data_IF_770906982424
#
_entry.id   IF_770906982424
#
_cell.length_a   1.000
_cell.length_b   1.000
_cell.length_c   1.000
_cell.angle_alpha   90.00
_cell.angle_beta   90.00
_cell.angle_gamma   90.00
#
_symmetry.space_group_name_H-M   'P 1'
#
loop_
_entity.id
_entity.type
_entity.pdbx_description
1 polymer ?
#
# COMPACT_ATOMS: atom_id res chain seq x y z
N UNK A 1 67.16 -1.28 -26.83
CA UNK A 1 66.51 -2.68 -26.52
C UNK A 1 65.29 -3.02 -25.89
N UNK A 2 64.65 -3.01 -26.14
CA UNK A 2 63.19 -3.95 -25.59
C UNK A 2 62.23 -3.80 -27.31
N UNK A 3 62.03 -5.07 -27.35
CA UNK A 3 61.10 -5.28 -28.39
C UNK A 3 59.98 -6.23 -27.55
N UNK A 4 58.92 -5.93 -28.57
CA UNK A 4 57.65 -6.17 -27.59
C UNK A 4 57.05 -7.64 -26.97
N UNK A 5 56.16 -7.66 -25.89
CA UNK A 5 55.49 -9.29 -25.95
C UNK A 5 54.30 -9.23 -27.05
N UNK A 6 54.58 -10.75 -26.79
CA UNK A 6 53.73 -11.72 -28.16
C UNK A 6 52.02 -11.56 -27.55
N UNK A 7 51.57 -11.24 -28.71
CA UNK A 7 50.26 -12.17 -28.88
C UNK A 7 50.15 -13.43 -28.26
N UNK A 8 48.80 -14.34 -27.78
CA UNK A 8 48.39 -15.31 -27.79
C UNK A 8 47.65 -15.71 -28.62
N UNK A 9 47.59 -17.31 -29.57
CA UNK A 9 46.43 -17.38 -30.02
C UNK A 9 45.01 -17.91 -29.70
N UNK A 10 44.07 -17.66 -30.43
CA UNK A 10 42.63 -18.36 -30.03
C UNK A 10 42.81 -20.14 -30.34
N UNK A 11 42.51 -20.83 -29.61
CA UNK A 11 42.02 -22.37 -29.50
C UNK A 11 40.89 -22.73 -29.47
N UNK A 12 39.91 -23.23 -30.56
CA UNK A 12 38.61 -23.25 -30.52
C UNK A 12 38.55 -24.62 -30.14
N UNK A 13 37.50 -25.53 -29.82
CA UNK A 13 36.84 -26.62 -29.85
C UNK A 13 36.85 -28.02 -29.22
N UNK A 14 36.06 -28.40 -28.43
CA UNK A 14 36.12 -29.63 -28.01
C UNK A 14 34.21 -29.75 -27.08
N UNK A 15 33.14 -29.62 -28.19
CA UNK A 15 32.60 -30.68 -27.16
C UNK A 15 32.13 -31.76 -28.15
N UNK A 16 30.96 -33.00 -27.90
CA UNK A 16 30.57 -33.30 -26.65
C UNK A 16 30.56 -35.19 -26.22
N UNK A 17 30.40 -35.29 -25.17
CA UNK A 17 30.43 -36.60 -24.64
C UNK A 17 28.69 -37.39 -24.53
N UNK A 18 28.36 -38.08 -25.48
CA UNK A 18 27.05 -38.62 -24.93
C UNK A 18 27.42 -40.29 -24.79
N UNK A 19 25.96 -41.16 -24.57
CA UNK A 19 26.08 -42.64 -24.82
C UNK A 19 26.76 -43.17 -23.13
N UNK A 20 26.06 -44.39 -22.55
CA UNK A 20 25.24 -45.28 -23.22
C UNK A 20 24.30 -45.56 -21.96
N UNK A 21 23.00 -45.98 -22.01
CA UNK A 21 22.41 -47.14 -22.01
C UNK A 21 22.37 -47.91 -20.72
N UNK A 22 21.55 -48.97 -20.23
CA UNK A 22 20.03 -49.17 -20.97
C UNK A 22 19.28 -49.40 -19.23
N UNK A 23 17.78 -49.17 -19.13
CA UNK A 23 16.96 -50.01 -18.52
C UNK A 23 15.58 -49.98 -18.63
N UNK A 24 14.38 -50.19 -19.07
CA UNK A 24 13.51 -49.96 -18.79
C UNK A 24 12.26 -50.95 -18.08
N UNK A 25 12.04 -50.48 -16.96
CA UNK A 25 10.85 -51.54 -16.11
C UNK A 25 9.46 -51.05 -17.05
N UNK A 26 9.15 -52.34 -17.06
CA UNK A 26 7.70 -52.77 -17.69
C UNK A 26 7.11 -53.84 -17.51
N UNK A 27 5.92 -54.24 -17.08
CA UNK A 27 4.51 -54.80 -16.66
C UNK A 27 4.64 -54.71 -15.15
N UNK A 28 3.13 -54.23 -14.51
CA UNK A 28 2.13 -55.28 -13.53
C UNK A 28 0.75 -54.31 -14.56
N UNK A 29 0.09 -55.50 -15.18
CA UNK A 29 -1.05 -56.03 -14.81
C UNK A 29 -2.29 -55.18 -14.95
N UNK A 30 -2.65 -54.94 -16.50
CA UNK A 30 -4.37 -55.02 -16.88
C UNK A 30 -5.16 -54.93 -15.68
N UNK A 31 -6.06 -54.06 -15.68
CA UNK A 31 -7.48 -53.94 -15.86
C UNK A 31 -7.81 -53.10 -16.00
N UNK A 32 -8.74 -53.73 -17.05
CA UNK A 32 -9.83 -52.84 -17.94
C UNK A 32 -11.19 -53.02 -17.16
N UNK A 33 -12.00 -52.36 -16.82
CA UNK A 33 -13.53 -52.32 -16.08
C UNK A 33 -13.87 -51.08 -17.00
N UNK A 34 -14.75 -51.09 -17.93
CA UNK A 34 -16.09 -51.25 -18.35
C UNK A 34 -16.71 -49.90 -17.15
N UNK A 35 -17.06 -48.56 -18.37
CA UNK A 35 -17.89 -47.56 -18.57
C UNK A 35 -19.16 -47.72 -17.28
N UNK A 36 -18.89 -47.06 -16.31
CA UNK A 36 -20.67 -46.38 -15.81
C UNK A 36 -21.44 -44.68 -15.92
N UNK A 37 -21.85 -44.56 -17.04
CA UNK A 37 -22.38 -43.28 -16.80
C UNK A 37 -23.02 -43.00 -15.75
N UNK A 38 -22.95 -41.75 -15.09
CA UNK A 38 -23.67 -40.90 -13.75
C UNK A 38 -25.23 -40.48 -13.91
N UNK A 39 -26.24 -41.01 -13.08
CA UNK A 39 -27.39 -40.47 -13.66
C UNK A 39 -27.60 -39.16 -13.21
N UNK A 40 -28.48 -38.53 -14.03
CA UNK A 40 -28.86 -36.96 -13.88
C UNK A 40 -30.23 -37.28 -12.83
N UNK A 41 -29.95 -37.10 -11.89
CA UNK A 41 -31.32 -36.67 -11.25
C UNK A 41 -31.12 -35.49 -10.02
N UNK A 42 -31.41 -33.92 -11.08
CA UNK A 42 -31.68 -33.09 -9.80
C UNK A 42 -33.03 -32.52 -10.18
N UNK A 43 -34.06 -32.95 -9.63
CA UNK A 43 -35.43 -32.53 -9.44
C UNK A 43 -35.84 -32.60 -7.51
N UNK A 44 -35.66 -31.67 -7.18
CA UNK A 44 -36.00 -31.77 -5.82
C UNK A 44 -36.59 -30.16 -5.72
N UNK A 45 -38.12 -29.94 -6.29
CA UNK A 45 -38.71 -28.57 -5.70
C UNK A 45 -38.60 -29.05 -4.53
N UNK A 46 -37.96 -27.67 -3.66
CA UNK A 46 -37.98 -27.30 -2.60
C UNK A 46 -39.03 -25.98 -2.48
N UNK A 47 -40.38 -26.39 -2.02
CA UNK A 47 -41.28 -25.07 -2.26
C UNK A 47 -40.86 -24.20 -1.22
N UNK A 48 -41.23 -22.56 -1.29
CA UNK A 48 -41.03 -21.51 -0.94
C UNK A 48 -42.55 -21.55 0.08
N UNK A 49 -42.02 -21.18 1.51
CA UNK A 49 -42.78 -20.65 2.11
C UNK A 49 -42.59 -19.47 2.57
N UNK A 50 -44.44 -18.67 2.39
CA UNK A 50 -44.82 -17.35 2.05
C UNK A 50 -44.42 -16.20 2.99
N UNK A 51 -44.02 -15.01 2.67
CA UNK A 51 -43.72 -14.11 3.13
C UNK A 51 -45.33 -13.89 3.81
N UNK A 52 -44.98 -13.00 5.08
CA UNK A 52 -46.02 -12.94 5.27
C UNK A 52 -46.40 -11.04 5.23
N UNK A 53 -47.15 -10.85 4.98
CA UNK A 53 -47.96 -9.30 4.91
C UNK A 53 -47.46 -8.62 5.41
N UNK A 54 -47.10 -7.07 5.48
CA UNK A 54 -47.25 -5.96 5.54
C UNK A 54 -48.76 -5.21 6.39
N UNK A 55 -49.11 -5.14 7.84
CA UNK A 55 -50.23 -4.06 8.06
C UNK A 55 -49.82 -3.16 9.18
N UNK A 56 -49.44 -2.04 9.00
CA UNK A 56 -49.38 -1.13 10.11
C UNK A 56 -49.17 0.16 9.78
N UNK A 57 -50.23 0.67 8.77
CA UNK A 57 -50.14 2.04 9.02
C UNK A 57 -51.32 2.35 10.23
N UNK A 58 -50.54 3.74 11.14
CA UNK A 58 -51.37 4.33 11.84
C UNK A 58 -50.20 5.80 12.16
N UNK A 59 -50.87 7.22 11.26
CA UNK A 59 -50.54 8.23 11.57
C UNK A 59 -51.79 8.70 12.59
N UNK A 60 -51.03 9.68 13.66
CA UNK A 60 -52.14 10.25 14.71
C UNK A 60 -51.65 11.51 14.80
N UNK A 61 -52.25 12.43 14.30
CA UNK A 61 -52.47 13.96 14.94
C UNK A 61 -51.46 14.38 15.92
N UNK A 62 -50.74 15.35 15.26
CA UNK A 62 -51.01 17.16 15.45
C UNK A 62 -51.35 17.49 16.66
N UNK A 63 -50.56 17.90 17.68
CA UNK A 63 -51.40 18.81 18.14
C UNK A 63 -50.16 20.11 18.59
N UNK A 64 -50.83 21.72 17.77
CA UNK A 64 -50.24 22.66 17.84
C UNK A 64 -50.15 23.56 19.52
N UNK A 65 -49.47 23.95 19.86
CA UNK A 65 -49.53 25.33 20.04
C UNK A 65 -48.39 26.47 20.22
N UNK A 66 -48.76 27.60 19.52
CA UNK A 66 -47.94 28.58 19.31
C UNK A 66 -47.92 29.69 20.63
N UNK A 67 -47.29 30.70 20.43
CA UNK A 67 -46.30 31.38 21.01
C UNK A 67 -46.21 32.37 22.27
N UNK A 68 -45.31 32.72 22.68
CA UNK A 68 -44.94 34.35 23.32
C UNK A 68 -44.05 34.82 23.48
N UNK A 69 -43.25 35.69 22.41
CA UNK A 69 -43.88 37.30 22.85
C UNK A 69 -43.02 37.45 24.41
N UNK A 70 -41.61 37.71 24.70
CA UNK A 70 -41.21 38.98 25.37
C UNK A 70 -40.27 39.79 24.60
N UNK A 71 -40.06 40.82 23.91
CA UNK A 71 -39.52 42.05 24.51
C UNK A 71 -38.73 42.74 24.27
N UNK A 72 -38.04 43.36 23.37
CA UNK A 72 -36.66 43.98 23.24
C UNK A 72 -36.87 45.20 24.57
N UNK A 73 -35.51 45.18 25.05
CA UNK A 73 -35.55 46.69 25.53
C UNK A 73 -33.87 47.23 25.83
N UNK A 74 -33.17 47.66 24.75
CA UNK A 74 -32.00 48.40 24.93
C UNK A 74 -32.31 49.13 25.93
N UNK A 75 -31.29 49.84 26.77
CA UNK A 75 -30.82 50.77 26.99
C UNK A 75 -29.42 50.82 28.06
N UNK A 76 -28.67 51.55 27.70
CA UNK A 76 -27.25 52.11 28.51
C UNK A 76 -27.49 51.81 30.15
N UNK A 77 -26.80 51.76 30.63
CA UNK A 77 -25.64 52.32 31.55
C UNK A 77 -24.18 52.14 32.06
N UNK A 78 -23.64 52.81 31.94
CA UNK A 78 -22.62 53.28 32.01
C UNK A 78 -22.16 53.08 33.57
N UNK A 79 -20.96 52.58 33.88
CA UNK A 79 -20.28 52.51 34.86
C UNK A 79 -19.29 51.97 35.44
N UNK A 80 -18.15 52.81 34.66
CA UNK A 80 -15.94 52.54 35.11
C UNK A 80 -16.41 52.91 37.00
N UNK A 81 -16.52 51.78 37.17
CA UNK A 81 -15.90 51.40 38.47
C UNK A 81 -13.96 51.17 38.79
N UNK A 82 -13.77 52.48 38.93
CA UNK A 82 -12.36 52.65 39.43
C UNK A 82 -11.80 51.47 40.39
N UNK A 83 -11.37 50.28 39.96
CA UNK A 83 -11.07 49.71 41.36
C UNK A 83 -9.63 49.75 41.25
N UNK A 84 -9.05 50.67 42.63
CA UNK A 84 -8.03 50.61 43.17
C UNK A 84 -6.81 49.25 43.55
N UNK A 85 -6.13 49.68 42.36
CA UNK A 85 -4.33 48.51 42.73
C UNK A 85 -4.02 48.98 44.24
N UNK A 86 -4.16 47.89 45.07
CA UNK A 86 -3.87 47.66 46.69
C UNK A 86 -2.44 46.89 46.05
N UNK A 87 -1.06 47.28 46.54
CA UNK A 87 -0.33 46.04 46.68
C UNK A 87 -0.35 44.70 46.35
N UNK A 88 -0.15 43.36 45.21
CA UNK A 88 -0.01 42.37 45.27
C UNK A 88 1.21 42.57 43.74
N UNK A 89 2.72 42.83 43.85
CA UNK A 89 3.34 42.40 43.04
C UNK A 89 3.24 40.70 43.03
N UNK A 90 3.31 40.08 41.93
CA UNK A 90 4.14 38.60 41.89
C UNK A 90 5.14 38.83 40.57
N UNK A 91 6.18 38.70 40.57
CA UNK A 91 7.37 38.50 39.85
C UNK A 91 6.59 37.88 38.45
N UNK A 92 6.21 38.81 37.33
CA UNK A 92 5.79 38.23 35.85
C UNK A 92 7.32 37.23 35.55
N UNK A 93 7.81 36.19 35.77
CA UNK A 93 8.65 35.38 35.07
C UNK A 93 8.24 35.02 34.22
N UNK A 94 8.45 35.79 33.30
CA UNK A 94 8.08 35.15 31.53
C UNK A 94 9.36 33.81 31.42
N UNK A 95 7.76 33.09 31.80
CA UNK A 95 8.30 31.25 30.99
C UNK A 95 7.94 31.32 29.56
N UNK A 96 9.55 32.22 29.28
CA UNK A 96 9.59 32.38 27.62
C UNK A 96 9.86 30.48 27.33
N UNK A 97 9.28 28.82 27.97
CA UNK A 97 8.86 27.73 27.77
C UNK A 97 9.54 28.04 25.76
N UNK A 98 10.65 27.85 25.19
CA UNK A 98 11.13 27.61 24.21
C UNK A 98 10.05 26.20 23.19
N UNK A 99 9.23 27.21 22.45
CA UNK A 99 8.58 26.41 21.79
C UNK A 99 9.73 26.50 20.37
N UNK A 100 11.09 25.54 20.69
CA UNK A 100 11.70 25.49 19.36
C UNK A 100 10.96 24.86 18.24
N UNK A 101 10.91 25.23 16.88
CA UNK A 101 10.55 24.53 16.28
C UNK A 101 11.31 23.32 15.93
N UNK A 102 10.82 22.49 16.29
CA UNK A 102 10.92 20.80 15.54
C UNK A 102 11.18 21.10 14.11
N UNK A 103 13.07 21.74 14.21
CA UNK A 103 13.63 21.06 13.33
C UNK A 103 13.37 19.65 12.13
N UNK A 104 12.17 19.43 11.52
CA UNK A 104 11.49 18.10 10.45
C UNK A 104 12.93 18.36 9.72
N UNK A 105 13.62 17.51 10.26
CA UNK A 105 14.83 17.07 9.63
C UNK A 105 14.62 15.82 8.67
N UNK A 106 14.96 15.80 7.03
CA UNK A 106 14.64 14.45 6.31
C UNK A 106 16.00 14.58 5.82
N UNK A 107 15.85 13.01 5.59
CA UNK A 107 16.93 12.13 4.97
C UNK A 107 16.32 11.95 3.44
N UNK A 108 17.80 11.51 2.53
CA UNK A 108 16.93 11.11 1.26
C UNK A 108 17.37 9.69 1.59
N UNK A 109 15.93 9.21 1.07
CA UNK A 109 16.23 7.70 1.03
C UNK A 109 16.19 7.19 -0.66
N UNK A 110 16.73 6.24 -0.74
CA UNK A 110 16.48 5.67 -2.32
C UNK A 110 15.78 4.02 -2.14
N UNK A 111 14.57 4.51 -3.17
CA UNK A 111 14.15 2.98 -3.03
C UNK A 111 14.16 2.22 -4.08
N UNK A 112 14.37 1.14 -4.18
CA UNK A 112 14.53 0.07 -5.23
C UNK A 112 13.73 -0.96 -5.11
N UNK A 113 13.42 -1.45 -6.24
CA UNK A 113 11.56 -2.50 -6.79
C UNK A 113 12.11 -3.06 -7.85
N UNK A 114 13.29 -4.09 -7.50
CA UNK A 114 13.63 -5.20 -8.87
C UNK A 114 12.19 -6.08 -9.01
N UNK A 115 11.56 -5.84 -10.52
CA UNK A 115 10.48 -6.80 -10.94
C UNK A 115 11.02 -8.27 -11.74
N UNK A 116 10.06 -9.02 -10.84
CA UNK A 116 10.98 -10.90 -12.10
C UNK A 116 9.93 -10.51 -13.17
N UNK A 117 11.03 -11.71 -13.87
CA UNK A 117 10.25 -11.38 -15.31
C UNK A 117 9.12 -12.00 -15.25
N UNK A 118 7.83 -11.29 -16.22
CA UNK A 118 6.81 -11.73 -16.17
C UNK A 118 6.14 -11.49 -17.61
N UNK A 119 5.23 -11.98 -18.65
CA UNK A 119 4.23 -11.87 -19.57
C UNK A 119 3.41 -10.85 -19.32
N UNK A 120 3.15 -9.52 -20.31
CA UNK A 120 2.61 -8.98 -20.43
C UNK A 120 2.54 -7.27 -20.49
N UNK A 121 2.08 -6.51 -20.04
CA UNK A 121 2.41 -4.60 -20.22
C UNK A 121 3.15 -4.61 -18.68
N UNK A 122 3.38 -3.20 -18.90
CA UNK A 122 4.56 -2.89 -17.44
C UNK A 122 3.58 -2.99 -16.13
N UNK A 123 4.06 -3.42 -15.26
CA UNK A 123 3.56 -3.52 -13.84
C UNK A 123 3.13 -2.18 -13.43
N UNK A 124 1.75 -1.79 -12.95
CA UNK A 124 1.40 -0.95 -12.30
C UNK A 124 2.00 -1.39 -10.57
N UNK A 125 2.50 -0.16 -9.84
CA UNK A 125 3.78 -0.43 -8.74
C UNK A 125 3.23 0.94 -7.57
N UNK A 126 2.84 0.34 -6.71
CA UNK A 126 3.24 1.66 -5.37
C UNK A 126 3.70 1.51 -4.12
N UNK A 127 4.22 2.32 -3.96
CA UNK A 127 5.21 1.89 -2.54
C UNK A 127 4.56 2.60 -1.26
N UNK A 128 4.05 2.83 -0.44
CA UNK A 128 3.17 3.53 0.71
C UNK A 128 3.57 2.88 1.86
N UNK A 129 3.45 4.16 2.91
CA UNK A 129 3.65 4.00 4.35
C UNK A 129 2.62 3.51 5.13
N UNK A 130 2.70 2.90 6.47
CA UNK A 130 1.50 2.67 7.23
C UNK A 130 2.28 2.65 8.47
N UNK A 131 1.75 3.32 9.98
CA UNK A 131 1.69 2.94 11.21
C UNK A 131 1.76 1.67 11.26
N UNK A 132 2.30 0.94 12.52
CA UNK A 132 2.09 -0.31 13.69
C UNK A 132 0.45 -0.60 13.39
N UNK A 133 -0.27 0.95 13.39
CA UNK A 133 -2.13 0.11 14.03
C UNK A 133 -2.34 -0.57 12.21
N UNK A 134 -1.50 -0.23 10.91
CA UNK A 134 -1.93 -0.48 9.49
C UNK A 134 -2.65 0.50 8.91
N UNK A 135 -2.55 1.82 9.77
CA UNK A 135 -3.03 2.90 9.10
C UNK A 135 -2.17 3.59 7.84
N UNK A 136 -2.58 3.83 6.84
CA UNK A 136 -1.82 4.86 5.79
C UNK A 136 -1.61 6.43 6.05
N UNK A 137 -0.20 6.31 5.99
CA UNK A 137 0.31 8.03 6.58
C UNK A 137 1.04 8.40 4.94
N UNK A 138 0.76 7.81 4.28
CA UNK A 138 1.40 8.62 3.05
C UNK A 138 1.77 7.72 1.70
N UNK A 139 1.92 8.11 0.37
CA UNK A 139 1.85 7.26 -0.83
C UNK A 139 3.60 8.17 -1.27
N UNK A 140 4.85 7.05 -1.49
CA UNK A 140 6.32 7.39 -1.91
C UNK A 140 6.10 7.45 -3.06
N UNK A 141 5.86 6.43 -3.68
CA UNK A 141 5.65 6.62 -5.41
C UNK A 141 4.83 5.59 -6.05
N UNK A 142 4.13 5.80 -7.24
CA UNK A 142 3.33 5.57 -7.77
C UNK A 142 3.94 5.17 -9.01
N UNK A 143 4.20 3.86 -9.50
CA UNK A 143 4.12 3.31 -11.13
C UNK A 143 3.38 3.17 -11.86
N UNK A 144 2.97 3.87 -12.78
CA UNK A 144 1.82 4.03 -13.43
C UNK A 144 0.67 4.88 -13.67
N UNK A 145 0.60 5.50 -14.97
CA UNK A 145 0.12 6.74 -15.61
C UNK A 145 -1.47 6.91 -15.43
N UNK A 146 -2.18 5.82 -15.63
CA UNK A 146 -3.59 5.53 -15.79
C UNK A 146 -4.36 5.41 -14.45
N UNK A 147 -5.06 6.00 -14.25
CA UNK A 147 -5.64 6.20 -12.59
C UNK A 147 -6.87 5.09 -12.87
N UNK A 148 -7.61 4.47 -13.89
CA UNK A 148 -8.34 3.64 -14.02
C UNK A 148 -7.81 2.79 -13.72
N UNK A 149 -6.67 1.42 -13.39
CA UNK A 149 -5.77 0.57 -13.04
C UNK A 149 -5.67 0.96 -11.69
N UNK A 150 -5.66 1.81 -10.87
CA UNK A 150 -5.40 1.71 -9.53
C UNK A 150 -6.50 1.42 -8.45
N UNK A 151 -7.71 0.60 -8.77
CA UNK A 151 -8.00 -0.06 -8.45
C UNK A 151 -7.79 -1.44 -7.96
N UNK A 152 -6.67 -1.85 -8.87
CA UNK A 152 -5.92 -3.49 -8.92
C UNK A 152 -4.80 -2.88 -7.99
N UNK A 153 -4.34 -2.15 -6.93
CA UNK A 153 -3.05 -2.09 -6.07
C UNK A 153 -3.87 -2.01 -4.81
N UNK A 154 -4.84 -3.09 -4.75
CA UNK A 154 -5.80 -3.50 -3.70
C UNK A 154 -5.96 -2.71 -2.36
N UNK A 155 -4.86 -3.29 -1.57
CA UNK A 155 -4.59 -2.50 -0.54
C UNK A 155 -4.51 -1.04 0.08
N UNK A 156 -3.39 -0.92 -1.15
CA UNK A 156 -3.53 0.92 -1.05
C UNK A 156 -4.56 1.20 -1.63
N UNK A 157 -5.38 1.04 -2.48
CA UNK A 157 -6.77 1.47 -2.86
C UNK A 157 -7.86 1.89 -1.65
N UNK A 158 -7.88 0.47 -0.94
CA UNK A 158 -8.72 0.28 0.14
C UNK A 158 -8.18 1.21 0.99
N UNK A 159 -7.15 1.43 1.66
CA UNK A 159 -6.35 2.12 2.96
C UNK A 159 -6.55 3.86 2.19
N UNK A 160 -6.94 4.15 1.03
CA UNK A 160 -6.74 5.32 0.29
C UNK A 160 -8.28 5.61 -0.46
N UNK A 161 -8.60 5.04 -0.26
CA UNK A 161 -10.21 5.58 -0.79
C UNK A 161 -9.99 5.43 -2.72
N UNK A 162 -9.09 5.32 -2.82
CA UNK A 162 -8.43 5.97 -4.15
C UNK A 162 -8.18 7.44 -4.38
N UNK A 163 -7.95 7.77 -3.19
CA UNK A 163 -8.07 9.59 -3.25
C UNK A 163 -6.54 10.11 -2.60
N UNK A 164 -5.75 8.89 -2.84
CA UNK A 164 -4.55 9.68 -2.26
C UNK A 164 -3.69 10.57 -2.99
N UNK A 165 -3.16 11.52 -2.59
CA UNK A 165 -2.44 12.94 -3.27
C UNK A 165 -0.95 12.41 -3.71
N UNK A 166 -0.60 12.19 -4.96
CA UNK A 166 0.03 11.48 -6.00
C UNK A 166 1.00 12.89 -6.44
N UNK A 167 0.87 14.20 -6.02
CA UNK A 167 1.51 15.10 -7.38
C UNK A 167 3.13 15.08 -7.06
N UNK A 168 3.37 15.30 -7.96
CA UNK A 168 4.78 15.12 -8.23
C UNK A 168 6.21 13.32 -7.96
N UNK A 169 5.16 12.38 -7.32
CA UNK A 169 5.22 11.30 -6.86
C UNK A 169 4.67 10.51 -8.30
N UNK A 170 4.57 10.60 -9.43
CA UNK A 170 3.69 9.19 -10.19
C UNK A 170 4.73 9.28 -11.48
N UNK A 171 5.18 7.73 -11.88
CA UNK A 171 6.02 7.49 -12.95
C UNK A 171 5.48 6.44 -13.76
N UNK A 172 5.98 6.41 -15.10
CA UNK A 172 5.77 5.19 -16.04
C UNK A 172 5.72 4.13 -15.32
N UNK A 173 4.92 3.08 -15.73
CA UNK A 173 4.43 1.67 -15.34
C UNK A 173 6.29 0.94 -15.33
N UNK A 174 6.34 -0.37 -14.56
CA UNK A 174 7.48 -0.49 -15.00
C UNK A 174 7.48 -2.16 -15.84
N UNK A 175 8.19 -2.01 -16.65
CA UNK A 175 8.33 -3.40 -17.21
C UNK A 175 8.76 -4.87 -16.71
N UNK A 176 8.86 -6.09 -16.90
CA UNK A 176 9.55 -7.12 -16.39
C UNK A 176 10.59 -7.11 -17.02
N UNK A 177 11.30 -7.59 -15.96
CA UNK A 177 13.05 -7.47 -15.63
C UNK A 177 13.55 -6.01 -15.43
N UNK A 178 12.75 -4.83 -14.89
CA UNK A 178 13.14 -3.91 -15.05
C UNK A 178 13.25 -3.30 -13.50
N UNK A 179 14.01 -2.03 -13.31
CA UNK A 179 14.08 -1.67 -11.90
C UNK A 179 13.67 -0.22 -11.88
N UNK A 180 12.26 -0.11 -10.84
CA UNK A 180 12.11 1.11 -10.28
C UNK A 180 12.95 1.41 -9.41
N UNK A 181 13.38 2.91 -9.37
CA UNK A 181 14.53 3.17 -8.64
C UNK A 181 13.42 4.99 -8.37
N UNK A 182 13.23 5.24 -7.02
CA UNK A 182 12.51 6.44 -6.20
C UNK A 182 13.85 6.51 -5.19
N UNK A 183 13.77 8.19 -5.32
CA UNK A 183 15.00 8.82 -4.25
C UNK A 183 14.15 10.01 -3.97
N UNK A 184 13.89 10.49 -2.51
CA UNK A 184 12.76 11.44 -2.13
C UNK A 184 13.29 11.65 -0.56
N UNK A 185 12.97 12.86 0.00
CA UNK A 185 13.37 13.10 1.53
C UNK A 185 12.03 12.60 2.73
N UNK A 186 12.75 11.62 3.21
CA UNK A 186 11.97 10.83 4.15
C UNK A 186 12.24 11.56 5.33
N UNK A 187 11.34 12.07 6.30
CA UNK A 187 11.13 12.62 7.62
C UNK A 187 11.91 11.36 8.73
N UNK A 188 12.79 12.08 9.10
CA UNK A 188 13.49 11.34 10.59
C UNK A 188 12.54 10.58 11.19
N UNK A 189 11.15 11.33 11.74
CA UNK A 189 10.73 11.08 12.61
C UNK A 189 9.81 9.56 11.79
N UNK A 190 10.02 9.15 10.63
CA UNK A 190 9.51 7.94 10.40
C UNK A 190 10.35 7.03 10.59
N UNK A 191 11.85 6.85 10.65
CA UNK A 191 12.76 6.02 10.42
C UNK A 191 12.72 5.59 12.14
N UNK A 192 12.87 4.27 11.87
CA UNK A 192 12.81 3.24 13.21
C UNK A 192 11.53 3.91 14.31
N UNK A 193 10.41 4.47 13.90
CA UNK A 193 9.47 4.64 14.77
C UNK A 193 8.33 3.71 14.54
N UNK A 194 8.68 2.76 13.80
CA UNK A 194 7.26 0.91 13.82
C UNK A 194 6.83 1.66 12.61
N UNK A 195 6.67 2.33 11.65
CA UNK A 195 6.33 2.44 10.32
C UNK A 195 6.90 1.26 9.39
N UNK A 196 5.88 0.72 8.67
CA UNK A 196 6.29 0.15 7.49
C UNK A 196 6.46 0.29 5.79
N UNK A 197 6.95 -0.31 5.16
CA UNK A 197 6.92 -0.13 3.62
C UNK A 197 5.89 -1.06 2.87
N UNK A 198 4.71 -0.89 2.57
CA UNK A 198 4.45 -1.39 1.86
C UNK A 198 4.49 -1.66 0.21
N UNK A 199 4.34 -2.53 -0.96
CA UNK A 199 4.23 -2.74 -2.27
C UNK A 199 2.86 -3.40 -2.46
N UNK A 200 2.25 -2.21 -3.38
CA UNK A 200 1.23 -3.56 -4.12
C UNK A 200 1.56 -3.41 -5.45
N UNK A 201 1.18 -4.49 -5.97
CA UNK A 201 1.50 -4.65 -7.35
C UNK A 201 0.45 -4.99 -8.54
N UNK A 202 0.32 -4.79 -9.61
CA UNK A 202 -0.85 -5.24 -10.79
C UNK A 202 -0.24 -5.03 -11.96
N UNK A 203 -0.30 -6.15 -12.73
CA UNK A 203 -0.12 -6.15 -14.44
C UNK A 203 -1.82 -6.11 -14.98
N UNK A 204 -2.04 -5.54 -16.25
CA UNK A 204 -3.28 -5.82 -17.16
C UNK A 204 -3.59 -7.19 -17.43
N UNK A 205 -4.82 -7.22 -16.98
CA UNK A 205 -5.12 -8.42 -17.22
C UNK A 205 -4.51 -9.56 -16.48
N UNK A 206 -3.62 -9.58 -15.44
CA UNK A 206 -3.07 -10.42 -14.45
C UNK A 206 -3.42 -10.42 -13.34
N UNK A 207 -2.38 -11.13 -12.32
CA UNK A 207 -2.48 -11.22 -10.94
C UNK A 207 -1.96 -9.72 -10.29
N UNK A 208 -3.17 -9.31 -9.08
CA UNK A 208 -2.88 -8.61 -8.32
C UNK A 208 -2.21 -8.78 -7.21
N UNK A 209 -1.08 -8.10 -6.53
CA UNK A 209 -0.41 -8.57 -5.49
C UNK A 209 -0.25 -7.50 -4.66
N UNK A 210 -1.42 -7.86 -3.99
CA UNK A 210 -1.49 -6.57 -2.63
C UNK A 210 -0.48 -6.74 -1.62
N UNK A 211 0.25 -5.88 -0.87
CA UNK A 211 0.83 -5.88 0.22
C UNK A 211 2.41 -6.68 -0.27
N UNK A 212 2.46 -7.40 -1.24
CA UNK A 212 3.42 -8.16 -1.85
C UNK A 212 5.01 -8.11 -1.11
N UNK A 213 4.99 -6.89 -0.77
CA UNK A 213 6.23 -6.64 0.59
C UNK A 213 5.62 -6.11 1.23
N UNK A 214 5.92 -6.17 2.77
CA UNK A 214 5.69 -5.22 3.69
C UNK A 214 6.95 -5.39 4.35
N UNK A 215 7.49 -4.50 4.86
CA UNK A 215 8.63 -4.57 5.84
C UNK A 215 9.18 -3.40 6.37
N UNK A 216 9.52 -3.21 7.58
CA UNK A 216 9.70 -2.33 8.59
C UNK A 216 10.78 -1.07 8.58
N UNK A 217 9.97 0.49 8.30
CA UNK A 217 10.97 1.61 7.70
C UNK A 217 12.45 1.85 8.98
N UNK A 218 13.25 1.06 8.99
CA UNK A 218 14.16 1.09 9.61
C UNK A 218 15.42 1.22 9.47
N UNK A 219 16.67 1.95 10.64
CA UNK A 219 18.25 1.75 10.24
C UNK A 219 18.51 0.11 10.20
N UNK A 220 18.02 -0.71 10.66
CA UNK A 220 18.62 -2.20 11.05
C UNK A 220 18.52 -2.99 9.58
N UNK A 221 17.03 -2.78 9.00
CA UNK A 221 16.83 -3.18 7.45
C UNK A 221 17.02 -2.51 6.44
N UNK A 222 17.64 -1.13 6.41
CA UNK A 222 18.20 -0.79 5.26
C UNK A 222 19.43 -1.11 4.48
N UNK A 223 19.79 -1.60 3.28
CA UNK A 223 20.50 -2.41 2.54
C UNK A 223 19.65 -3.68 1.81
N UNK A 224 19.16 -4.19 2.93
CA UNK A 224 19.02 -5.70 3.17
C UNK A 224 17.83 -5.91 1.97
N UNK A 225 17.92 -6.52 0.41
CA UNK A 225 17.16 -7.14 -0.37
C UNK A 225 16.10 -8.36 0.82
N UNK A 226 15.10 -7.81 0.13
CA UNK A 226 13.66 -8.53 0.51
C UNK A 226 13.45 -8.88 -0.95
N UNK A 227 12.63 -10.52 -0.63
CA UNK A 227 11.91 -11.12 -1.94
C UNK A 227 10.43 -10.69 -1.68
N UNK A 228 9.37 -10.49 -2.93
CA UNK A 228 8.29 -9.90 -2.56
C UNK A 228 7.17 -11.56 -2.97
N UNK A 229 6.29 -11.39 -2.85
CA UNK A 229 5.16 -12.66 -3.19
C UNK A 229 5.07 -12.94 -4.53
N UNK A 230 5.49 -11.83 -4.78
CA UNK A 230 4.56 -11.78 -6.42
C UNK A 230 5.27 -11.55 -7.69
N UNK A 231 5.24 -10.00 -7.95
CA UNK A 231 6.17 -9.48 -9.36
C UNK A 231 7.48 -8.60 -8.88
N UNK A 232 7.47 -8.80 -7.62
CA UNK A 232 8.98 -7.87 -6.94
C UNK A 232 10.03 -9.54 -6.75
N UNK A 233 11.41 -9.34 -7.44
CA UNK A 233 11.66 -9.86 -7.41
C UNK A 233 12.71 -9.69 -6.16
N UNK A 234 12.73 -8.09 -6.31
CA UNK A 234 13.92 -8.09 -5.06
C UNK A 234 13.62 -6.61 -4.52
N UNK A 235 13.32 -6.15 -3.40
CA UNK A 235 13.43 -4.84 -2.87
C UNK A 235 13.91 -4.48 -2.17
N UNK A 236 15.12 -3.18 -2.06
CA UNK A 236 15.44 -2.52 -1.15
C UNK A 236 15.65 -1.07 -0.50
N UNK A 237 16.14 -0.79 0.30
CA UNK A 237 15.90 1.03 0.48
C UNK A 237 17.29 1.28 1.00
N UNK A 238 18.05 2.48 0.80
CA UNK A 238 19.22 2.64 1.45
C UNK A 238 18.75 4.39 1.73
N UNK A 239 19.46 4.49 3.21
CA UNK A 239 19.57 5.54 3.54
C UNK A 239 20.45 6.96 3.67
#
# INVERSE_FOLDING_TARGET
>A
MEPAPARPQAVANGGPSASTRNEPCEACGRHARARRPLPPHAIATIARPASPCGAGRKPVARTARAPRLIAARAALLTETRRTQMKHALPIAALAGALAAPSLASARQVTFETQLANYGGDGAYVVLYVTDRAGHYQGTLWMAGRQTKYYRHLRDWYRATGGSARLDGITGASVGAGRTLRATLDVADSLLDAGYEIHIDTAVEDMNENPSEVAVPLNAAGAGKAVKGRGYVKSFRYSL
#
